data_IF_820477290836
#
_entry.id   IF_820477290836
#
_cell.length_a   1.000
_cell.length_b   1.000
_cell.length_c   1.000
_cell.angle_alpha   90.00
_cell.angle_beta   90.00
_cell.angle_gamma   90.00
#
_symmetry.space_group_name_H-M   'P 1'
#
loop_
_entity.id
_entity.type
_entity.pdbx_description
1 polymer ?
#
# COMPACT_ATOMS: atom_id res chain seq x y z
N UNK A 1 -20.32 -1.55 0.40
CA UNK A 1 -18.62 -1.54 1.35
C UNK A 1 -17.82 -3.32 1.52
N UNK A 2 -16.57 -3.18 1.22
CA UNK A 2 -15.72 -4.51 0.75
C UNK A 2 -14.71 -3.58 1.75
N UNK A 3 -14.01 -4.62 2.11
CA UNK A 3 -12.92 -4.73 2.46
C UNK A 3 -11.83 -5.50 2.45
N UNK A 4 -10.66 -5.65 1.72
CA UNK A 4 -9.67 -6.67 1.07
C UNK A 4 -8.34 -6.57 1.97
N UNK A 5 -7.86 -7.55 2.49
CA UNK A 5 -6.45 -7.36 3.01
C UNK A 5 -5.70 -7.85 2.20
N UNK A 6 -4.59 -6.95 2.22
CA UNK A 6 -3.16 -7.36 0.68
C UNK A 6 -1.77 -8.06 1.89
N UNK A 7 -1.32 -7.35 2.46
CA UNK A 7 0.04 -7.49 3.24
C UNK A 7 -0.52 -6.55 5.19
N UNK A 8 0.33 -7.14 5.87
CA UNK A 8 0.24 -6.54 7.04
C UNK A 8 -0.41 -5.69 7.73
N UNK A 9 -0.65 -4.33 7.73
CA UNK A 9 -1.51 -3.22 7.76
C UNK A 9 -1.92 -2.74 6.62
N UNK A 10 -1.89 -3.04 5.19
CA UNK A 10 -2.55 -2.82 3.82
C UNK A 10 -3.68 -3.05 4.04
N UNK A 11 -4.58 -2.33 3.71
CA UNK A 11 -5.93 -2.48 3.67
C UNK A 11 -6.83 -1.66 2.17
N UNK A 12 -7.23 -2.97 1.21
CA UNK A 12 -8.20 -1.72 0.67
C UNK A 12 -9.74 -1.63 1.19
N UNK A 13 -10.41 -0.11 1.05
CA UNK A 13 -11.62 -0.39 1.88
C UNK A 13 -12.07 0.38 0.12
N UNK A 14 -13.08 -0.77 -0.03
CA UNK A 14 -13.85 0.06 -1.46
C UNK A 14 -15.07 0.27 -0.98
N UNK A 15 -15.89 1.61 -1.29
CA UNK A 15 -17.38 1.96 -0.91
C UNK A 15 -17.90 2.36 -2.34
N UNK A 16 -19.04 2.80 -2.21
CA UNK A 16 -19.90 3.23 -3.47
C UNK A 16 -19.43 4.99 -3.95
N UNK A 17 -18.96 5.29 -2.80
CA UNK A 17 -18.28 7.03 -3.65
C UNK A 17 -17.19 7.16 -3.40
N UNK A 18 -16.19 6.01 -3.01
CA UNK A 18 -14.53 6.08 -3.15
C UNK A 18 -13.54 4.70 -2.80
N UNK A 19 -12.36 4.82 -2.80
CA UNK A 19 -12.00 3.49 -2.95
C UNK A 19 -10.24 3.96 -1.97
N UNK A 20 -10.14 3.48 -1.01
CA UNK A 20 -8.83 3.93 0.28
C UNK A 20 -7.72 2.87 0.12
N UNK A 21 -6.68 2.85 0.14
CA UNK A 21 -5.55 2.34 0.10
C UNK A 21 -4.90 2.86 1.82
N UNK A 22 -4.83 2.08 2.41
CA UNK A 22 -4.54 1.78 4.17
C UNK A 22 -2.75 1.78 3.96
N UNK A 23 -1.91 1.89 4.51
CA UNK A 23 -0.70 1.79 4.91
C UNK A 23 -0.10 0.48 3.84
N UNK A 24 0.39 1.33 2.59
CA UNK A 24 0.59 0.54 1.29
C UNK A 24 2.20 0.31 1.30
N UNK A 25 2.65 -0.90 2.16
CA UNK A 25 3.87 -1.62 2.06
C UNK A 25 3.77 -2.79 1.18
N UNK A 26 3.82 -2.73 -0.11
CA UNK A 26 2.76 -3.39 -1.32
C UNK A 26 4.16 -4.29 -1.73
N UNK A 27 5.57 -4.14 -1.33
CA UNK A 27 6.82 -4.44 -1.82
C UNK A 27 7.65 -5.04 -1.07
N UNK A 28 8.66 -6.09 -0.96
CA UNK A 28 9.48 -6.33 -0.17
C UNK A 28 10.68 -5.41 0.43
N UNK A 29 11.10 -5.66 1.51
CA UNK A 29 12.38 -4.90 1.99
C UNK A 29 12.52 -3.92 2.82
N UNK A 30 10.93 -3.89 3.38
CA UNK A 30 11.29 -3.10 4.30
C UNK A 30 12.16 -2.87 5.69
N UNK A 31 12.18 -2.02 6.43
CA UNK A 31 13.74 -1.68 7.78
C UNK A 31 14.74 -2.64 6.99
N UNK A 32 15.45 -2.32 5.75
CA UNK A 32 16.53 -2.38 5.19
C UNK A 32 16.92 -4.10 4.97
N UNK A 33 15.69 -4.35 4.19
CA UNK A 33 15.47 -5.48 3.44
C UNK A 33 15.44 -6.81 4.73
N UNK A 34 14.99 -6.35 5.94
CA UNK A 34 14.75 -7.46 6.86
C UNK A 34 13.67 -8.15 6.80
N UNK A 35 12.53 -7.45 6.70
CA UNK A 35 10.97 -7.88 6.38
C UNK A 35 10.80 -7.96 4.73
N UNK A 36 9.88 -8.81 4.87
CA UNK A 36 9.21 -9.10 3.63
C UNK A 36 7.64 -9.70 3.71
N UNK A 37 7.03 -10.32 2.47
CA UNK A 37 5.82 -10.67 2.59
C UNK A 37 5.84 -12.04 2.13
N UNK A 38 5.17 -12.94 3.29
CA UNK A 38 4.55 -14.39 2.85
C UNK A 38 3.44 -14.94 3.36
N UNK A 39 2.59 -15.20 1.94
CA UNK A 39 3.26 -15.91 1.27
C UNK A 39 3.61 -14.61 0.05
N UNK A 40 4.24 -14.98 -1.11
CA UNK A 40 4.42 -13.63 -2.01
C UNK A 40 3.57 -13.27 -2.44
N UNK A 41 3.09 -12.07 -2.75
CA UNK A 41 1.67 -11.14 -3.21
C UNK A 41 1.57 -11.99 -4.49
N UNK A 42 0.48 -11.94 -5.00
CA UNK A 42 -0.06 -12.16 -6.48
C UNK A 42 -0.53 -10.77 -6.67
N UNK A 43 0.26 -9.58 -6.64
CA UNK A 43 -0.39 -8.61 -6.92
C UNK A 43 0.95 -7.30 -7.28
N UNK A 44 0.96 -6.56 -7.65
CA UNK A 44 1.89 -5.50 -8.24
C UNK A 44 1.07 -4.19 -7.65
N UNK A 45 2.06 -3.02 -7.17
CA UNK A 45 1.46 -1.75 -6.53
C UNK A 45 0.34 -0.83 -7.54
N UNK A 46 0.80 -1.00 -9.14
CA UNK A 46 0.04 -0.75 -9.85
C UNK A 46 -1.03 -1.02 -10.10
N UNK A 47 -1.44 -2.28 -9.54
CA UNK A 47 -3.04 -2.55 -9.27
C UNK A 47 -3.99 -1.99 -9.06
N UNK A 48 -3.50 -1.18 -7.70
CA UNK A 48 -4.11 -0.20 -7.11
C UNK A 48 -3.64 1.32 -7.43
N UNK A 49 -2.89 1.36 -8.71
CA UNK A 49 -3.07 2.58 -8.99
C UNK A 49 -4.16 3.71 -9.00
N UNK A 50 -5.43 3.13 -8.87
CA UNK A 50 -6.69 3.95 -9.54
C UNK A 50 -7.36 4.26 -8.19
N UNK A 51 -7.05 4.19 -6.79
CA UNK A 51 -7.70 4.29 -5.55
C UNK A 51 -7.83 6.11 -5.64
N UNK A 52 -9.10 6.29 -4.77
CA UNK A 52 -8.99 7.50 -4.63
C UNK A 52 -8.16 8.32 -3.92
N UNK A 53 -7.78 7.65 -2.39
CA UNK A 53 -7.40 8.28 -1.18
C UNK A 53 -6.09 7.28 -1.38
N UNK A 54 -4.85 7.31 -0.39
CA UNK A 54 -4.28 6.77 0.24
C UNK A 54 -4.04 7.64 2.02
N UNK A 55 -4.37 6.76 2.50
CA UNK A 55 -4.15 6.80 3.94
C UNK A 55 -2.68 6.25 4.74
N UNK A 56 -2.06 6.84 5.21
CA UNK A 56 -1.00 6.26 6.45
C UNK A 56 -1.52 6.93 7.47
N UNK A 57 -1.38 5.85 8.78
CA UNK A 57 -1.51 6.22 10.10
C UNK A 57 -0.22 6.33 10.73
N UNK A 58 1.08 6.11 10.35
CA UNK A 58 2.20 6.64 10.84
C UNK A 58 3.71 6.63 9.89
N UNK A 59 4.91 6.34 10.55
CA UNK A 59 5.84 7.01 9.44
C UNK A 59 6.94 5.67 9.48
N UNK A 60 6.30 4.42 10.37
CA UNK A 60 7.27 3.50 10.38
C UNK A 60 7.27 2.51 9.18
N UNK A 61 8.51 1.97 8.44
CA UNK A 61 8.72 1.53 7.00
C UNK A 61 7.78 0.67 6.49
N UNK A 62 7.47 -0.12 7.16
CA UNK A 62 5.59 -0.78 7.16
C UNK A 62 4.25 -0.44 6.74
N UNK A 63 4.30 0.79 6.83
CA UNK A 63 3.50 1.70 6.88
C UNK A 63 3.16 2.43 5.71
N UNK A 64 4.47 3.04 6.16
CA UNK A 64 4.45 4.59 5.48
C UNK A 64 6.59 3.74 4.16
N UNK A 65 5.79 3.48 2.90
CA UNK A 65 6.97 2.80 2.51
C UNK A 65 7.03 3.42 0.96
N UNK A 66 8.04 4.55 0.54
CA UNK A 66 8.65 4.89 -0.67
C UNK A 66 8.31 4.09 -1.74
N UNK A 67 9.22 3.12 -1.68
CA UNK A 67 9.28 2.26 -2.79
C UNK A 67 7.84 1.92 -3.40
N UNK A 68 7.06 1.68 -2.30
CA UNK A 68 5.59 1.26 -2.78
C UNK A 68 4.74 2.71 -3.33
N UNK A 69 4.88 4.05 -2.19
CA UNK A 69 4.66 4.90 -3.00
C UNK A 69 5.26 5.40 -4.57
N UNK A 70 6.47 5.38 -4.79
CA UNK A 70 7.01 5.95 -5.71
C UNK A 70 6.30 5.17 -7.19
N UNK A 71 5.75 4.04 -7.02
CA UNK A 71 4.88 3.17 -8.37
C UNK A 71 3.85 3.27 -8.17
N UNK A 72 2.95 4.07 -7.07
CA UNK A 72 1.68 4.64 -7.20
C UNK A 72 1.67 5.92 -8.28
N UNK A 73 0.59 6.33 -9.21
CA UNK A 73 0.57 7.61 -9.33
C UNK A 73 0.37 8.91 -8.49
N UNK A 74 0.82 10.41 -8.95
CA UNK A 74 0.51 11.37 -7.97
C UNK A 74 1.45 11.64 -7.01
N UNK A 75 1.97 10.12 -5.91
CA UNK A 75 2.49 10.44 -4.70
C UNK A 75 4.09 11.22 -4.93
N UNK A 76 4.65 11.12 -6.00
CA UNK A 76 6.00 11.49 -6.54
C UNK A 76 6.37 12.93 -7.24
N UNK A 77 5.44 13.85 -5.93
CA UNK A 77 5.98 15.69 -6.17
C UNK A 77 6.31 15.89 -5.23
N UNK A 78 7.69 15.52 -4.71
CA UNK A 78 8.12 16.16 -3.32
C UNK A 78 9.50 16.73 -3.89
#
# INVERSE_FOLDING_TARGET
MKVTYLESAAILIETEDAEILCDPWLLDGAYYGSWAHYPEPSFEPEDFAHVDYIYVSHVHPDHFHPPTLDRLPGTSRC
#
